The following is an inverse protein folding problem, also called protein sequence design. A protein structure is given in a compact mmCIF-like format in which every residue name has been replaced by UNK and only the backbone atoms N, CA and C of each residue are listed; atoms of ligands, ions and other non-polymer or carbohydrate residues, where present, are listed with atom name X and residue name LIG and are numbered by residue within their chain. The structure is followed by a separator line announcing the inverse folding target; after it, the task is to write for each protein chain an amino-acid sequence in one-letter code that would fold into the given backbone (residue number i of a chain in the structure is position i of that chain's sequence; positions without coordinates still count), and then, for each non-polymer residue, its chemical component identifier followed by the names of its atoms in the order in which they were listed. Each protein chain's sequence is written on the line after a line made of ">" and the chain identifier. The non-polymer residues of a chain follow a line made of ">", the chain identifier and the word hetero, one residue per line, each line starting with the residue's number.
data_IF_962726355363
#
_entry.id   IF_962726355363
#
_cell.length_a   1.000
_cell.length_b   1.000
_cell.length_c   1.000
_cell.angle_alpha   90.00
_cell.angle_beta   90.00
_cell.angle_gamma   90.00
#
_symmetry.space_group_name_H-M   'P 1'
#
loop_
_entity.id
_entity.type
_entity.pdbx_description
1 polymer ?
#
# COMPACT_ATOMS: atom_id res chain seq x y z
N UNK A 1 -5.85 -28.01 -9.12
CA UNK A 1 -5.99 -26.70 -8.94
C UNK A 1 -7.64 -26.78 -8.89
N UNK A 2 -7.97 -25.94 -7.55
CA UNK A 2 -9.72 -26.20 -7.53
C UNK A 2 -9.61 -25.00 -7.58
N UNK A 3 -11.71 -24.72 -8.29
CA UNK A 3 -12.07 -23.54 -8.83
C UNK A 3 -11.44 -22.46 -7.91
N UNK A 4 -11.53 -22.70 -6.46
CA UNK A 4 -11.57 -21.95 -5.71
C UNK A 4 -9.65 -20.87 -6.04
N UNK A 5 -8.82 -21.87 -6.06
CA UNK A 5 -7.24 -21.43 -6.07
C UNK A 5 -7.00 -20.26 -7.13
N UNK A 6 -7.93 -21.24 -8.50
CA UNK A 6 -7.83 -20.26 -9.84
C UNK A 6 -8.68 -18.90 -9.95
N UNK A 7 -9.68 -18.95 -8.77
CA UNK A 7 -10.14 -17.46 -8.69
C UNK A 7 -9.41 -16.64 -7.53
N UNK A 8 -8.70 -17.03 -7.06
CA UNK A 8 -7.61 -16.58 -6.07
C UNK A 8 -6.53 -15.65 -6.87
N UNK A 9 -5.91 -16.83 -7.80
CA UNK A 9 -4.70 -16.48 -8.29
C UNK A 9 -5.12 -15.30 -9.69
N UNK A 10 -6.12 -15.80 -10.09
CA UNK A 10 -6.04 -14.79 -11.47
C UNK A 10 -6.64 -13.17 -10.72
N UNK A 11 -6.62 -13.17 -9.09
CA UNK A 11 -6.29 -11.82 -8.62
C UNK A 11 -5.24 -11.37 -8.11
N UNK A 12 -4.95 -12.25 -7.46
CA UNK A 12 -3.59 -12.11 -6.66
C UNK A 12 -2.28 -12.32 -7.95
N UNK A 13 -2.05 -12.62 -8.61
CA UNK A 13 -1.15 -12.23 -9.30
C UNK A 13 -0.91 -11.01 -10.43
N UNK A 14 -1.98 -10.42 -11.08
CA UNK A 14 -1.89 -9.11 -11.57
C UNK A 14 -2.02 -8.25 -10.31
N UNK A 15 -2.32 -8.07 -9.29
CA UNK A 15 -1.32 -7.60 -8.10
C UNK A 15 -0.70 -7.27 -7.77
N UNK A 16 0.20 -8.55 -7.42
CA UNK A 16 1.31 -8.76 -7.51
C UNK A 16 2.15 -7.74 -7.98
N UNK A 17 2.26 -8.28 -9.59
CA UNK A 17 2.67 -7.37 -10.86
C UNK A 17 2.35 -6.07 -10.63
N UNK A 18 1.40 -5.54 -10.29
CA UNK A 18 1.06 -3.63 -9.87
C UNK A 18 1.85 -3.42 -8.89
N UNK A 19 1.89 -4.59 -7.59
CA UNK A 19 3.02 -4.05 -6.85
C UNK A 19 4.02 -3.68 -6.68
N UNK A 20 5.16 -5.14 -6.94
CA UNK A 20 6.11 -5.18 -7.87
C UNK A 20 6.69 -3.69 -8.53
N UNK A 21 6.04 -3.09 -9.66
CA UNK A 21 6.63 -2.25 -10.51
C UNK A 21 6.49 -0.35 -9.26
N UNK A 22 5.41 -0.34 -8.64
CA UNK A 22 5.65 0.61 -7.99
C UNK A 22 7.34 0.75 -7.12
N UNK A 23 8.18 0.03 -6.82
CA UNK A 23 9.19 0.87 -6.23
C UNK A 23 10.11 0.34 -7.42
N UNK A 24 9.66 -0.13 -8.48
CA UNK A 24 10.96 0.18 -9.69
C UNK A 24 10.72 1.22 -10.36
N UNK A 25 9.63 2.22 -10.43
CA UNK A 25 9.73 3.64 -10.37
C UNK A 25 10.48 4.20 -10.10
N UNK A 26 10.48 4.40 -8.65
CA UNK A 26 11.21 5.00 -7.96
C UNK A 26 12.73 4.56 -8.02
N UNK A 27 13.20 3.55 -8.22
CA UNK A 27 14.92 3.09 -8.82
C UNK A 27 14.97 3.64 -10.25
N UNK A 28 14.01 3.71 -11.08
CA UNK A 28 14.51 4.22 -12.43
C UNK A 28 14.78 5.69 -12.34
N UNK A 29 13.81 6.54 -11.36
CA UNK A 29 13.33 7.59 -11.24
C UNK A 29 15.11 8.45 -11.24
N UNK A 30 15.74 7.79 -9.31
CA UNK A 30 16.64 7.87 -9.10
C UNK A 30 17.88 7.83 -10.07
N UNK A 31 18.06 6.44 -10.72
CA UNK A 31 19.21 6.44 -11.52
C UNK A 31 18.64 7.06 -12.69
N UNK A 32 17.90 8.23 -13.00
CA UNK A 32 17.80 9.14 -14.37
C UNK A 32 18.65 10.06 -13.71
N UNK A 33 18.13 10.53 -12.43
CA UNK A 33 18.90 12.01 -11.96
C UNK A 33 20.95 11.43 -11.63
N UNK A 34 20.66 10.40 -11.29
CA UNK A 34 22.30 9.87 -11.42
C UNK A 34 22.91 10.31 -11.99
N UNK A 35 22.73 10.12 -13.45
CA UNK A 35 23.70 10.35 -14.42
C UNK A 35 23.45 12.23 -14.60
N UNK A 36 22.99 12.64 -13.92
CA UNK A 36 22.84 14.33 -14.47
C UNK A 36 24.33 14.90 -13.34
N UNK A 37 24.86 14.16 -12.81
CA UNK A 37 25.92 14.68 -11.82
C UNK A 37 26.25 15.42 -10.53
N UNK A 38 24.91 15.47 -9.75
CA UNK A 38 24.94 16.32 -8.85
C UNK A 38 24.29 15.75 -7.77
N UNK A 39 24.65 15.31 -6.67
CA UNK A 39 24.02 14.70 -5.05
C UNK A 39 23.28 15.12 -4.80
N UNK A 40 22.83 16.52 -4.67
CA UNK A 40 21.88 17.12 -4.36
C UNK A 40 20.77 16.93 -5.36
N UNK A 41 20.72 16.61 -6.31
CA UNK A 41 19.35 16.04 -7.27
C UNK A 41 18.78 14.97 -6.92
N UNK A 42 19.40 14.10 -6.64
CA UNK A 42 19.56 12.76 -5.54
C UNK A 42 18.77 12.82 -4.56
N UNK A 43 19.08 13.58 -3.94
CA UNK A 43 18.89 14.09 -2.59
C UNK A 43 17.16 14.69 -2.50
N UNK A 44 16.98 15.30 -3.13
CA UNK A 44 15.75 16.25 -3.58
C UNK A 44 14.89 15.25 -4.04
N UNK A 45 15.12 14.24 -5.13
CA UNK A 45 14.08 13.43 -5.20
C UNK A 45 13.68 12.86 -4.30
N UNK A 46 14.60 11.95 -3.42
CA UNK A 46 14.59 10.89 -2.47
C UNK A 46 13.45 11.85 -1.47
N UNK A 47 14.13 13.13 -0.81
CA UNK A 47 13.02 13.72 -0.27
C UNK A 47 11.62 14.19 -0.61
N UNK A 48 11.73 14.17 -1.70
CA UNK A 48 10.27 15.05 -2.61
C UNK A 48 9.36 13.56 -2.78
N UNK A 49 10.05 12.60 -2.91
CA UNK A 49 8.99 11.16 -3.64
C UNK A 49 9.09 10.93 -1.89
N UNK A 50 9.71 10.89 -1.07
CA UNK A 50 9.35 10.36 0.61
C UNK A 50 7.85 10.84 0.72
N UNK A 51 7.65 12.30 0.89
CA UNK A 51 6.77 12.87 1.05
C UNK A 51 5.77 12.60 0.21
N UNK A 52 5.76 12.41 -0.77
CA UNK A 52 4.38 12.08 -1.38
C UNK A 52 4.06 10.50 -1.03
N UNK A 53 5.15 9.55 -1.23
CA UNK A 53 5.14 8.14 -0.67
C UNK A 53 3.94 8.32 0.70
N UNK A 54 4.36 9.04 2.02
CA UNK A 54 3.54 8.94 2.62
C UNK A 54 2.34 9.75 2.93
N UNK A 55 2.03 10.63 2.20
CA UNK A 55 0.96 11.78 1.63
C UNK A 55 -0.10 10.46 1.02
N UNK A 56 0.55 9.53 0.33
CA UNK A 56 -0.32 8.91 -0.96
C UNK A 56 -0.53 7.80 0.38
N UNK A 57 0.31 6.78 0.91
CA UNK A 57 -0.27 5.84 1.77
C UNK A 57 -0.95 6.08 2.78
N UNK A 58 -1.14 7.09 3.66
CA UNK A 58 -2.22 7.62 4.18
C UNK A 58 -3.52 7.76 3.83
N UNK A 59 -3.78 8.08 2.45
CA UNK A 59 -4.71 8.27 1.72
C UNK A 59 -5.28 7.24 0.86
N UNK A 60 -4.53 5.95 1.12
CA UNK A 60 -4.94 4.41 0.83
C UNK A 60 -6.12 4.11 0.92
N UNK A 61 -6.89 4.30 2.20
CA UNK A 61 -8.23 4.50 2.23
C UNK A 61 -9.06 4.44 1.50
N UNK A 62 -8.88 5.52 0.74
CA UNK A 62 -9.45 5.28 -0.78
C UNK A 62 -10.07 4.22 -1.55
N UNK A 63 -8.62 3.51 -1.80
CA UNK A 63 -8.51 2.39 -2.84
C UNK A 63 -9.32 1.29 -1.42
N UNK A 64 -8.84 0.83 -0.66
CA UNK A 64 -9.56 0.02 0.35
C UNK A 64 -10.80 0.13 0.68
N UNK A 65 -11.27 1.21 0.84
CA UNK A 65 -13.08 0.97 1.42
C UNK A 65 -13.64 1.01 0.14
N UNK A 66 -13.18 1.77 -1.08
CA UNK A 66 -14.11 1.59 -2.19
C UNK A 66 -14.03 -0.09 -2.87
N UNK A 67 -12.77 -0.94 -2.81
CA UNK A 67 -12.91 -2.09 -3.21
C UNK A 67 -13.94 -2.71 -2.59
N UNK A 68 -13.87 -2.69 -0.55
CA UNK A 68 -14.76 -3.46 -0.16
C UNK A 68 -16.46 -3.48 0.25
N UNK A 69 -16.65 -2.09 -0.46
CA UNK A 69 -18.18 -1.62 -0.71
C UNK A 69 -18.51 -1.91 -2.13
N UNK A 70 -17.85 -1.92 -2.75
CA UNK A 70 -17.77 -2.18 -4.51
C UNK A 70 -17.90 -3.70 -4.35
N UNK A 71 -17.41 -4.83 -3.56
CA UNK A 71 -17.47 -6.08 -3.82
C UNK A 71 -18.72 -6.44 -2.98
N UNK A 72 -19.35 -5.78 -1.87
CA UNK A 72 -20.39 -6.43 -1.20
C UNK A 72 -21.68 -5.94 -2.25
N UNK A 73 -21.36 -4.81 -2.75
CA UNK A 73 -22.38 -4.12 -3.28
C UNK A 73 -22.78 -5.28 -4.49
N UNK A 74 -21.88 -5.96 -5.82
CA UNK A 74 -21.53 -6.53 -6.13
C UNK A 74 -22.09 -7.95 -5.65
N UNK A 75 -21.92 -8.39 -4.79
CA UNK A 75 -22.60 -9.78 -4.27
C UNK A 75 -23.75 -9.61 -3.67
N UNK A 76 -24.70 -8.50 -3.75
CA UNK A 76 -26.01 -8.13 -3.13
C UNK A 76 -26.74 -8.24 -4.75
N UNK A 77 -25.74 -8.45 -6.21
CA UNK A 77 -26.40 -7.87 -7.92
C UNK A 77 -26.91 -6.49 -7.44
N UNK A 78 -26.72 -5.32 -6.61
CA UNK A 78 -26.98 -4.23 -6.85
C UNK A 78 -26.11 -3.62 -7.56
N UNK A 79 -26.11 -3.10 -8.87
CA UNK A 79 -25.60 -2.61 -9.47
C UNK A 79 -25.39 -0.99 -9.67
N UNK A 80 -26.78 -0.77 -8.90
CA UNK A 80 -26.81 1.04 -8.94
C UNK A 80 -26.01 1.20 -7.82
N UNK A 81 -25.90 0.25 -6.60
CA UNK A 81 -24.57 0.86 -5.34
C UNK A 81 -23.56 0.55 -6.47
N UNK A 82 -23.28 -0.53 -6.99
CA UNK A 82 -21.87 -0.43 -7.34
C UNK A 82 -21.33 0.96 -7.84
N UNK A 83 -21.93 1.45 -8.84
CA UNK A 83 -21.74 2.76 -10.01
C UNK A 83 -22.11 4.23 -8.67
N UNK A 84 -22.57 3.69 -7.45
CA UNK A 84 -22.67 5.42 -6.99
C UNK A 84 -21.53 5.11 -5.65
N UNK A 85 -20.96 3.81 -5.17
CA UNK A 85 -19.90 3.85 -4.83
C UNK A 85 -18.57 4.27 -5.64
N UNK A 86 -18.55 4.16 -6.76
CA UNK A 86 -17.92 4.93 -7.89
C UNK A 86 -17.73 6.66 -7.56
N UNK A 87 -18.89 6.60 -7.89
CA UNK A 87 -19.02 8.08 -8.13
C UNK A 87 -18.72 9.21 -6.56
N UNK A 88 -19.10 8.57 -5.89
CA UNK A 88 -18.82 9.53 -4.27
C UNK A 88 -18.00 8.77 -3.72
N UNK A 89 -17.17 7.91 -4.35
CA UNK A 89 -15.48 7.73 -4.06
C UNK A 89 -14.43 8.54 -4.83
N UNK A 90 -15.20 9.14 -6.03
CA UNK A 90 -14.56 10.16 -7.10
C UNK A 90 -14.51 11.38 -6.37
N UNK A 91 -15.98 11.76 -5.89
CA UNK A 91 -16.24 13.11 -5.42
C UNK A 91 -15.08 13.23 -3.80
N UNK A 92 -14.94 12.14 -3.11
CA UNK A 92 -13.75 12.10 -1.69
C UNK A 92 -12.70 12.24 -2.52
N UNK A 93 -12.49 11.85 -3.74
CA UNK A 93 -10.47 11.88 -4.26
C UNK A 93 -10.50 13.61 -4.54
N UNK A 94 -11.64 13.83 -5.16
CA UNK A 94 -11.45 15.50 -5.70
C UNK A 94 -11.74 16.50 -4.93
N UNK A 95 -12.79 16.05 -3.85
CA UNK A 95 -12.02 17.23 -3.01
C UNK A 95 -11.24 16.97 -1.90
N UNK A 96 -10.62 16.13 -1.99
CA UNK A 96 -9.64 15.81 -1.04
C UNK A 96 -8.08 16.37 -1.80
N UNK A 97 -8.33 16.33 -2.98
CA UNK A 97 -7.52 16.94 -4.19
C UNK A 97 -7.27 18.07 -4.15
N UNK A 98 -8.30 18.66 -4.42
CA UNK A 98 -9.00 20.26 -3.98
C UNK A 98 -8.13 20.90 -2.80
N UNK A 99 -8.03 20.28 -1.51
CA UNK A 99 -7.94 20.98 -0.22
C UNK A 99 -6.20 20.60 -0.24
N UNK A 100 -5.56 19.54 -0.88
CA UNK A 100 -3.93 19.50 -1.34
C UNK A 100 -3.59 20.76 -2.39
N UNK A 101 -4.19 20.78 -3.02
CA UNK A 101 -3.52 22.21 -4.07
C UNK A 101 -4.06 23.66 -3.41
N UNK A 102 -4.82 23.59 -2.40
CA UNK A 102 -5.49 24.97 -1.59
C UNK A 102 -4.44 25.18 -0.60
N UNK A 103 -4.01 23.83 -0.23
CA UNK A 103 -2.98 23.77 1.06
C UNK A 103 -1.17 23.05 0.83
N UNK A 104 -1.05 23.44 -0.46
CA UNK A 104 -0.17 22.95 -1.17
C UNK A 104 1.25 23.88 -0.54
N UNK A 105 1.28 25.09 0.24
CA UNK A 105 2.01 26.36 0.91
C UNK A 105 2.12 25.25 1.96
N UNK A 106 1.75 25.09 2.80
CA UNK A 106 1.67 25.06 4.48
C UNK A 106 2.11 23.42 4.19
N UNK A 107 2.01 22.68 3.03
CA UNK A 107 2.30 21.45 3.43
C UNK A 107 3.99 21.27 2.87
N UNK A 108 3.75 22.09 1.63
CA UNK A 108 5.42 21.97 1.92
C UNK A 108 5.90 22.25 2.50
N UNK A 109 5.96 23.40 3.54
CA UNK A 109 6.84 24.25 4.84
C UNK A 109 6.91 23.47 5.79
N UNK A 110 5.50 22.26 5.73
CA UNK A 110 5.61 21.39 7.29
C UNK A 110 6.57 20.11 6.51
N UNK A 111 6.33 19.85 5.29
CA UNK A 111 7.08 18.45 5.37
C UNK A 111 8.39 18.84 5.39
N UNK A 112 8.98 19.87 5.20
CA UNK A 112 10.28 20.13 4.88
C UNK A 112 10.86 20.72 6.24
N UNK A 113 10.44 21.21 7.17
CA UNK A 113 10.22 21.20 8.37
C UNK A 113 10.47 19.78 8.87
N UNK A 114 9.54 19.40 8.67
CA UNK A 114 9.69 17.49 9.79
C UNK A 114 11.02 16.88 9.36
N UNK A 115 11.38 16.97 7.70
CA UNK A 115 12.17 16.40 6.75
C UNK A 115 13.62 16.95 7.44
N UNK A 116 14.04 18.04 7.52
CA UNK A 116 14.74 18.68 7.63
C UNK A 116 16.26 18.68 7.10
N UNK A 117 16.19 18.13 5.41
CA UNK A 117 17.53 18.67 4.78
C UNK A 117 18.02 19.92 4.39
N UNK A 118 18.97 19.51 3.88
CA UNK A 118 20.14 20.69 3.74
C UNK A 118 19.49 21.91 2.67
N UNK A 119 19.64 23.01 3.22
CA UNK A 119 19.53 24.28 2.60
C UNK A 119 19.26 24.16 0.85
N UNK A 120 20.17 23.53 0.00
CA UNK A 120 20.12 23.58 -1.61
C UNK A 120 19.41 22.21 -1.65
N UNK A 121 19.14 21.04 -0.81
CA UNK A 121 17.87 19.80 -1.25
C UNK A 121 17.06 20.62 -0.95
N UNK A 122 16.70 21.59 -0.15
CA UNK A 122 14.90 22.28 0.31
C UNK A 122 14.63 22.82 -0.86
N UNK A 123 15.73 23.71 -1.65
CA UNK A 123 15.04 24.33 -2.51
C UNK A 123 14.81 23.61 -3.85
N UNK A 124 15.33 22.57 -3.98
CA UNK A 124 15.17 21.83 -5.17
C UNK A 124 13.80 20.88 -4.86
N UNK A 125 13.80 20.56 -3.78
CA UNK A 125 12.48 19.64 -3.15
C UNK A 125 11.26 20.82 -3.46
N UNK A 126 11.54 22.01 -3.14
CA UNK A 126 10.18 23.16 -3.45
C UNK A 126 9.90 23.15 -4.88
N UNK A 127 10.67 22.95 -5.83
CA UNK A 127 10.42 22.87 -7.35
C UNK A 127 9.71 21.75 -7.74
N UNK A 128 10.31 20.33 -6.64
CA UNK A 128 9.58 19.47 -7.03
C UNK A 128 8.22 18.83 -6.83
N UNK A 129 8.33 19.77 -5.56
CA UNK A 129 6.98 19.48 -4.56
C UNK A 129 5.49 20.18 -5.38
N UNK A 130 5.82 21.36 -6.02
CA UNK A 130 5.32 21.99 -6.92
C UNK A 130 4.62 21.80 -7.77
N UNK A 131 5.63 20.94 -8.59
CA UNK A 131 5.04 20.72 -10.00
C UNK A 131 3.98 19.09 -9.19
N UNK A 132 4.89 18.16 -8.70
CA UNK A 132 4.18 16.68 -8.41
C UNK A 132 2.53 16.76 -7.58
N UNK A 133 2.65 17.98 -6.74
CA UNK A 133 1.33 18.25 -6.14
C UNK A 133 0.21 18.45 -7.27
N UNK A 134 0.04 18.86 -8.04
CA UNK A 134 -0.80 18.71 -9.64
C UNK A 134 -1.00 17.33 -10.05
N UNK A 135 -0.06 16.38 -9.87
CA UNK A 135 -0.22 15.07 -9.97
C UNK A 135 -1.19 14.53 -8.53
N UNK A 136 -1.48 14.94 -7.79
CA UNK A 136 -2.53 14.72 -6.59
C UNK A 136 -4.30 13.97 -6.57
N UNK A 137 -4.51 15.13 -7.50
CA UNK A 137 -6.21 14.53 -8.08
C UNK A 137 -6.01 13.31 -9.05
N UNK A 138 -5.13 12.91 -9.89
CA UNK A 138 -4.93 12.07 -10.70
C UNK A 138 -4.28 10.70 -9.73
N UNK A 139 -3.49 10.81 -9.15
CA UNK A 139 -3.41 9.91 -8.12
C UNK A 139 -4.47 9.09 -7.04
N UNK A 140 -5.27 10.23 -6.60
CA UNK A 140 -6.55 9.90 -5.50
C UNK A 140 -7.49 9.10 -6.22
N UNK A 141 -7.98 9.63 -7.75
CA UNK A 141 -9.02 9.08 -8.38
C UNK A 141 -8.43 7.99 -8.61
N UNK A 142 -7.69 7.64 -9.04
CA UNK A 142 -6.59 6.12 -9.46
C UNK A 142 -6.66 5.27 -8.05
N UNK A 143 -6.19 6.04 -6.65
CA UNK A 143 -7.05 4.80 -5.81
C UNK A 143 -8.77 4.82 -5.45
N UNK A 144 -9.99 5.55 -6.09
CA UNK A 144 -11.03 5.39 -6.51
C UNK A 144 -11.08 4.07 -7.26
N UNK A 145 -10.62 4.71 -8.28
CA UNK A 145 -10.66 3.47 -9.75
C UNK A 145 -10.13 2.05 -9.11
N UNK A 146 -8.99 1.53 -8.84
CA UNK A 146 -8.31 0.59 -8.76
C UNK A 146 -9.02 0.18 -7.93
N UNK A 147 -9.28 0.65 -5.85
CA UNK A 147 -10.70 -0.29 -5.78
C UNK A 147 -11.85 -0.59 -6.19
N UNK A 148 -12.26 0.11 -6.80
CA UNK A 148 -13.44 -0.12 -7.69
C UNK A 148 -13.37 -1.42 -8.72
N UNK A 149 -12.36 -1.11 -9.52
CA UNK A 149 -11.53 -2.26 -10.03
C UNK A 149 -11.62 -3.73 -9.76
N UNK A 150 -11.20 -3.59 -8.60
CA UNK A 150 -10.74 -4.60 -7.45
C UNK A 150 -11.70 -5.74 -7.49
N UNK A 151 -13.08 -4.77 -6.30
CA UNK A 151 -14.26 -4.80 -5.93
C UNK A 151 -14.86 -5.26 -7.06
N UNK A 152 -15.18 -5.34 -7.89
CA UNK A 152 -15.42 -5.56 -9.87
C UNK A 152 -14.92 -7.47 -9.79
N UNK A 153 -13.77 -7.69 -8.91
CA UNK A 153 -13.19 -8.87 -9.40
C UNK A 153 -12.27 -8.58 -10.66
N UNK A 154 -11.90 -7.83 -10.92
CA UNK A 154 -10.57 -7.25 -12.08
C UNK A 154 -9.57 -6.74 -11.62
N UNK A 155 -8.55 -7.38 -11.44
CA UNK A 155 -7.47 -6.91 -11.11
C UNK A 155 -6.70 -6.77 -12.34
N UNK A 156 -6.62 -7.09 -13.05
CA UNK A 156 -5.93 -6.76 -14.37
C UNK A 156 -6.21 -5.24 -15.25
N UNK A 157 -7.13 -4.82 -15.02
CA UNK A 157 -7.38 -3.45 -15.43
C UNK A 157 -6.16 -2.53 -14.75
N UNK A 158 -6.30 -2.33 -13.16
CA UNK A 158 -5.52 -2.11 -12.21
C UNK A 158 -3.60 -2.16 -12.63
N UNK A 159 -3.58 -3.30 -12.90
CA UNK A 159 -2.14 -3.69 -13.00
C UNK A 159 -1.69 -2.75 -14.63
N UNK A 160 -2.65 -3.45 -15.51
CA UNK A 160 -2.34 -2.66 -16.74
C UNK A 160 -2.27 -1.16 -16.93
N UNK A 161 -3.06 -0.09 -16.03
CA UNK A 161 -2.60 1.19 -15.49
C UNK A 161 -1.54 1.17 -14.52
N UNK A 162 -1.21 0.13 -14.12
CA UNK A 162 0.28 0.40 -13.59
C UNK A 162 1.69 0.45 -14.27
N UNK A 163 1.37 -0.31 -15.17
CA UNK A 163 2.23 -0.55 -16.00
C UNK A 163 2.18 0.55 -16.79
N UNK A 164 1.57 0.85 -17.71
CA UNK A 164 1.48 2.02 -18.89
C UNK A 164 1.81 3.55 -17.90
N UNK A 165 1.56 3.64 -16.61
CA UNK A 165 2.09 4.59 -16.19
C UNK A 165 3.64 4.85 -15.82
N UNK A 166 3.76 3.59 -15.50
CA UNK A 166 5.46 3.42 -15.25
C UNK A 166 6.42 3.69 -16.31
N UNK A 167 5.66 2.78 -17.88
CA UNK A 167 6.40 3.09 -19.27
C UNK A 167 6.61 4.38 -19.29
N UNK A 168 5.22 4.99 -19.29
CA UNK A 168 4.97 6.52 -19.86
C UNK A 168 5.84 7.59 -19.05
N UNK A 169 5.98 7.32 -17.56
CA UNK A 169 6.77 7.92 -17.05
C UNK A 169 8.20 7.95 -17.57
N UNK A 170 8.82 6.68 -17.46
CA UNK A 170 10.64 6.31 -17.92
C UNK A 170 10.28 6.77 -19.17
N UNK A 171 9.73 6.64 -20.14
CA UNK A 171 10.23 7.46 -21.41
C UNK A 171 9.84 9.05 -21.66
N UNK A 172 9.05 9.80 -20.49
CA UNK A 172 8.59 11.20 -20.22
C UNK A 172 10.17 11.36 -19.66
N UNK A 173 10.22 10.86 -18.52
CA UNK A 173 11.29 11.44 -17.79
C UNK A 173 12.71 11.14 -18.58
N UNK A 174 13.32 10.79 -19.16
CA UNK A 174 14.47 10.31 -20.31
C UNK A 174 14.32 11.44 -21.29
N UNK A 175 13.04 11.71 -21.73
CA UNK A 175 12.89 12.71 -22.57
C UNK A 175 13.04 13.86 -22.33
N UNK A 176 12.23 14.38 -20.89
CA UNK A 176 12.67 15.63 -20.58
C UNK A 176 13.97 16.09 -20.12
N UNK A 177 14.38 15.15 -19.35
CA UNK A 177 16.19 15.03 -18.80
C UNK A 177 17.06 15.32 -19.85
N UNK A 178 16.88 13.69 -20.75
CA UNK A 178 17.87 13.97 -21.91
C UNK A 178 18.12 14.73 -23.05
N UNK A 179 16.72 14.97 -23.74
CA UNK A 179 16.59 15.64 -24.34
C UNK A 179 16.43 17.28 -24.35
N UNK A 180 15.60 17.78 -23.46
CA UNK A 180 14.95 18.70 -23.38
C UNK A 180 16.24 19.79 -22.43
N UNK A 181 17.09 18.69 -21.44
CA UNK A 181 17.85 19.03 -20.84
C UNK A 181 17.58 19.57 -19.92
N UNK A 182 16.40 19.25 -19.48
CA UNK A 182 15.90 19.72 -18.25
C UNK A 182 16.29 18.18 -16.71
N UNK A 183 16.07 19.49 -15.93
CA UNK A 183 16.95 18.54 -14.44
C UNK A 183 15.40 18.13 -13.63
N UNK A 184 15.39 18.69 -12.46
CA UNK A 184 14.56 17.66 -11.43
C UNK A 184 13.55 18.41 -11.64
N UNK A 185 13.13 19.12 -12.47
CA UNK A 185 11.81 19.75 -12.85
C UNK A 185 11.06 18.92 -14.48
N UNK A 186 12.22 18.11 -15.24
CA UNK A 186 11.79 17.02 -16.09
C UNK A 186 11.16 15.77 -15.64
N UNK A 187 11.76 15.45 -14.65
CA UNK A 187 11.36 13.95 -13.81
C UNK A 187 9.85 14.14 -13.11
N UNK A 188 10.02 15.48 -12.87
CA UNK A 188 8.42 15.86 -11.52
C UNK A 188 7.38 15.68 -12.49
N UNK A 189 7.83 16.76 -13.96
CA UNK A 189 6.77 16.64 -15.13
C UNK A 189 6.65 15.22 -15.38
N UNK A 190 7.73 14.58 -16.06
CA UNK A 190 7.26 13.02 -16.26
C UNK A 190 6.34 12.03 -15.57
N UNK A 191 6.24 12.44 -14.09
CA UNK A 191 5.92 11.95 -13.06
C UNK A 191 4.38 12.29 -13.15
N UNK A 192 4.05 13.64 -13.22
CA UNK A 192 2.60 14.15 -13.07
C UNK A 192 2.01 13.74 -14.25
N UNK A 193 2.39 13.68 -15.57
CA UNK A 193 1.71 13.43 -16.59
C UNK A 193 1.73 11.95 -17.20
N UNK A 194 2.43 11.46 -16.35
CA UNK A 194 2.48 9.60 -16.50
C UNK A 194 0.70 9.34 -15.29
N UNK A 195 1.09 10.33 -14.35
CA UNK A 195 0.05 9.74 -13.03
C UNK A 195 -1.18 10.07 -14.03
N UNK A 196 -1.99 11.69 -14.62
CA UNK A 196 -2.57 11.57 -15.53
C UNK A 196 -3.19 10.80 -16.61
N UNK A 197 -2.36 10.53 -17.45
CA UNK A 197 -2.54 9.38 -18.28
C UNK A 197 -3.17 8.16 -17.53
N UNK A 198 -2.54 8.03 -17.06
CA UNK A 198 -3.43 6.40 -16.25
C UNK A 198 -4.52 6.54 -15.63
N UNK A 199 -4.87 7.71 -14.77
CA UNK A 199 -6.09 7.78 -14.24
C UNK A 199 -7.13 8.15 -15.73
N UNK A 200 -6.45 8.87 -16.85
CA UNK A 200 -7.79 8.98 -18.52
C UNK A 200 -7.74 7.34 -18.53
N UNK A 201 -6.74 6.71 -18.99
CA UNK A 201 -6.70 5.49 -19.16
C UNK A 201 -8.28 4.65 -18.28
N UNK A 202 -7.97 4.96 -16.71
CA UNK A 202 -8.34 4.40 -15.59
C UNK A 202 -10.16 4.76 -15.93
N UNK A 203 -10.63 5.80 -16.07
CA UNK A 203 -11.73 6.70 -16.36
C UNK A 203 -12.16 5.89 -17.89
N UNK A 204 -11.11 5.65 -18.68
CA UNK A 204 -11.84 4.86 -20.17
C UNK A 204 -12.52 3.96 -19.56
N UNK A 205 -11.69 2.92 -19.53
CA UNK A 205 -12.28 1.36 -18.74
C UNK A 205 -13.36 1.69 -17.28
N UNK A 206 -13.52 2.29 -17.07
CA UNK A 206 -14.41 2.56 -16.06
C UNK A 206 -15.63 2.99 -16.66
N UNK A 207 -15.88 3.87 -17.57
CA UNK A 207 -17.06 4.11 -18.60
C UNK A 207 -17.17 2.89 -19.11
N UNK A 208 -16.24 2.38 -19.55
CA UNK A 208 -16.95 0.84 -20.77
C UNK A 208 -17.57 -0.20 -19.17
N UNK A 209 -17.08 -0.30 -18.24
CA UNK A 209 -17.63 -1.40 -17.31
C UNK A 209 -18.88 -0.51 -16.97
N UNK A 210 -19.24 0.64 -16.14
CA UNK A 210 -20.23 1.26 -16.12
C UNK A 210 -21.56 1.31 -16.98
N UNK A 211 -21.49 1.76 -18.32
CA UNK A 211 -22.16 1.34 -19.08
C UNK A 211 -23.16 -0.32 -19.31
N UNK A 212 -22.15 -1.19 -18.80
CA UNK A 212 -22.28 -2.80 -19.07
C UNK A 212 -23.14 -3.08 -17.63
N UNK A 213 -22.71 -2.42 -16.62
CA UNK A 213 -23.45 -2.66 -15.37
C UNK A 213 -24.84 -1.89 -15.37
N UNK A 214 -24.84 -0.72 -15.86
CA UNK A 214 -26.17 -0.05 -16.18
C UNK A 214 -27.09 -0.95 -16.65
N UNK A 215 -26.66 -1.46 -17.85
CA UNK A 215 -27.30 -2.18 -18.78
C UNK A 215 -28.42 -3.71 -18.09
N UNK A 216 -27.24 -3.99 -17.39
CA UNK A 216 -27.81 -5.04 -15.98
C UNK A 216 -28.66 -4.50 -14.74
N UNK A 217 -28.72 -3.14 -14.23
CA UNK A 217 -29.38 -2.97 -13.46
C UNK A 217 -30.83 -2.86 -13.59
N UNK A 218 -31.45 -3.98 -12.85
CA UNK A 218 -32.77 -3.74 -12.01
C UNK A 218 -33.07 -2.77 -10.81
N UNK A 219 -34.47 -2.57 -10.76
CA UNK A 219 -35.49 -1.59 -10.27
C UNK A 219 -34.73 -2.07 -8.11
N UNK A 220 -34.38 -2.88 -8.39
CA UNK A 220 -34.03 -3.06 -6.76
C UNK A 220 -33.44 -2.25 -6.41
N UNK A 221 -32.87 -1.39 -5.18
CA UNK A 221 -31.65 -0.76 -4.87
C UNK A 221 -31.63 -0.35 -3.80
N UNK A 222 -30.90 -0.38 -2.92
CA UNK A 222 -30.29 -0.19 -1.75
C UNK A 222 -29.15 1.11 -1.87
N UNK A 223 -29.72 2.18 -1.07
CA UNK A 223 -28.94 3.36 -1.50
C UNK A 223 -27.86 3.32 -0.33
N UNK A 224 -26.45 3.72 -0.29
CA UNK A 224 -25.55 3.58 -0.15
C UNK A 224 -25.35 4.75 1.00
N UNK A 225 -25.39 4.95 2.44
CA UNK A 225 -25.10 6.25 3.17
C UNK A 225 -23.53 6.82 3.06
N UNK A 226 -23.75 8.11 3.01
CA UNK A 226 -22.63 8.73 3.09
C UNK A 226 -22.12 8.37 4.20
N UNK A 227 -22.69 8.13 5.38
CA UNK A 227 -22.26 7.86 6.69
C UNK A 227 -21.49 7.05 6.69
N UNK A 228 -21.91 5.17 6.16
CA UNK A 228 -21.07 4.26 6.04
C UNK A 228 -19.64 4.31 5.06
N UNK A 229 -19.50 5.26 3.93
CA UNK A 229 -18.34 5.43 3.36
C UNK A 229 -17.62 6.10 4.37
N UNK A 230 -17.80 7.07 5.08
CA UNK A 230 -17.49 8.09 6.32
C UNK A 230 -16.30 7.29 6.98
N UNK A 231 -17.59 6.62 7.78
CA UNK A 231 -17.21 5.43 8.67
C UNK A 231 -16.10 4.54 8.34
N UNK A 232 -16.03 3.70 7.06
CA UNK A 232 -15.60 2.86 6.63
C UNK A 232 -13.45 3.38 6.27
N UNK A 233 -14.01 4.50 5.83
CA UNK A 233 -12.79 5.41 5.02
C UNK A 233 -11.69 5.97 6.21
N UNK A 234 -12.88 6.77 7.73
CA UNK A 234 -12.39 7.28 8.97
C UNK A 234 -11.14 5.65 9.48
N UNK A 235 -12.09 4.55 9.72
CA UNK A 235 -11.76 3.38 10.75
C UNK A 235 -10.00 3.34 9.91
N UNK A 236 -9.98 3.20 8.22
CA UNK A 236 -8.91 2.37 7.83
C UNK A 236 -8.11 3.66 7.75
N UNK A 237 -8.29 5.26 7.49
CA UNK A 237 -7.59 6.44 7.85
C UNK A 237 -6.31 6.13 9.26
N UNK A 238 -7.31 5.74 10.24
CA UNK A 238 -6.65 5.87 11.59
C UNK A 238 -5.78 4.88 12.07
N UNK A 239 -6.60 3.47 11.12
CA UNK A 239 -5.45 2.48 11.72
C UNK A 239 -3.85 2.45 10.65
N UNK A 240 -4.43 3.54 9.33
CA UNK A 240 -2.93 3.77 8.59
C UNK A 240 -1.79 4.57 9.34
N UNK A 241 -2.70 5.45 9.95
CA UNK A 241 -1.58 6.46 10.60
C UNK A 241 -0.93 5.37 12.17
N UNK A 242 -1.17 4.98 12.76
CA UNK A 242 -0.79 3.97 13.51
C UNK A 242 0.39 2.90 12.69
N UNK A 243 0.19 2.02 11.40
CA UNK A 243 0.81 1.77 10.49
C UNK A 243 2.47 2.19 10.69
N UNK A 244 2.05 3.40 9.80
CA UNK A 244 2.81 4.88 9.78
C UNK A 244 3.97 5.06 10.62
N UNK A 245 3.26 5.43 11.80
CA UNK A 245 4.24 5.71 13.40
C UNK A 245 4.70 4.48 13.75
N UNK A 246 4.51 3.38 13.58
CA UNK A 246 5.49 2.59 14.00
C UNK A 246 6.31 2.18 13.20
N UNK A 247 5.95 2.03 11.55
CA UNK A 247 7.47 2.38 10.51
C UNK A 247 8.12 3.98 11.04
N UNK A 248 7.47 4.62 10.52
CA UNK A 248 8.41 5.91 11.02
C UNK A 248 9.36 5.82 12.16
N UNK A 249 8.41 5.43 13.67
CA UNK A 249 9.55 5.49 14.60
C UNK A 249 10.53 4.12 14.41
N UNK A 250 10.12 2.97 13.74
CA UNK A 250 11.36 1.93 13.46
C UNK A 250 12.82 2.68 12.68
N UNK A 251 12.23 3.32 12.13
CA UNK A 251 13.30 4.19 10.92
C UNK A 251 13.59 4.56 12.18
N UNK A 252 12.97 5.89 12.92
CA UNK A 252 13.94 7.26 13.93
C UNK A 252 14.59 6.62 15.30
N UNK A 253 13.96 5.09 15.75
CA UNK A 253 14.86 4.52 17.06
C UNK A 253 16.06 3.62 16.05
N UNK A 254 16.05 3.68 14.69
CA UNK A 254 17.12 3.17 14.28
C UNK A 254 18.59 4.00 14.09
N UNK A 255 17.97 5.41 13.56
CA UNK A 255 18.58 6.15 13.40
C UNK A 255 19.42 6.53 14.61
N UNK A 256 18.78 6.71 15.79
CA UNK A 256 19.44 7.06 17.15
C UNK A 256 20.12 6.00 17.61
N UNK A 257 20.44 4.92 17.16
CA UNK A 257 21.60 4.07 17.22
C UNK A 257 23.09 4.03 16.58
N UNK A 258 22.91 5.00 15.81
CA UNK A 258 23.94 5.45 14.95
C UNK A 258 23.74 5.23 13.08
N UNK A 259 24.24 5.75 12.00
CA UNK A 259 24.50 5.54 10.80
C UNK A 259 24.65 3.77 10.35
N UNK A 260 25.34 3.32 10.88
CA UNK A 260 25.76 2.15 10.40
C UNK A 260 24.68 1.03 10.82
N UNK A 261 23.67 1.26 12.06
CA UNK A 261 22.49 0.48 12.04
C UNK A 261 21.32 0.66 11.34
N UNK A 262 21.09 2.60 11.33
CA UNK A 262 20.56 2.45 10.76
C UNK A 262 20.36 2.22 8.66
N UNK A 263 21.20 2.23 8.25
CA UNK A 263 21.73 1.75 6.89
C UNK A 263 21.21 0.20 7.05
N UNK A 264 21.98 -0.81 8.03
CA UNK A 264 21.50 -2.18 8.06
C UNK A 264 20.15 -2.15 8.13
N UNK A 265 19.41 -1.53 9.10
CA UNK A 265 17.91 -2.04 9.54
C UNK A 265 17.09 -1.65 7.67
N UNK A 266 17.61 -0.35 7.31
CA UNK A 266 16.76 0.19 6.07
C UNK A 266 17.29 -1.33 4.56
N UNK A 267 18.55 -2.13 4.90
CA UNK A 267 18.43 -2.74 3.74
C UNK A 267 17.76 -3.69 4.45
N UNK A 268 17.78 -4.32 5.80
CA UNK A 268 17.02 -5.35 6.31
C UNK A 268 15.46 -5.26 5.90
N UNK A 269 14.76 -4.22 5.75
CA UNK A 269 13.53 -3.66 5.69
C UNK A 269 12.97 -3.62 4.21
N UNK A 270 13.78 -3.70 3.36
CA UNK A 270 13.71 -4.03 1.75
C UNK A 270 12.77 -5.55 1.56
N UNK A 271 13.25 -6.48 2.58
CA UNK A 271 12.76 -8.17 2.55
C UNK A 271 11.59 -8.17 2.93
N UNK A 272 11.40 -7.13 4.14
CA UNK A 272 9.91 -6.91 4.88
C UNK A 272 8.96 -6.47 3.49
N UNK A 273 9.23 -5.53 2.63
CA UNK A 273 8.69 -4.48 1.76
C UNK A 273 8.43 -5.56 0.14
N UNK A 274 9.21 -6.58 0.25
CA UNK A 274 9.06 -7.27 -1.07
C UNK A 274 8.08 -8.79 -0.45
N UNK A 275 8.18 -8.96 0.44
CA UNK A 275 7.13 -9.64 1.00
C UNK A 275 5.62 -9.34 1.04
N UNK A 276 5.60 -7.87 1.13
CA UNK A 276 4.24 -7.29 1.88
C UNK A 276 3.73 -7.08 0.34
N UNK A 277 4.66 -6.61 -0.70
CA UNK A 277 3.98 -6.77 -1.48
C UNK A 277 3.57 -7.96 -2.55
N UNK A 278 4.44 -9.20 -2.19
CA UNK A 278 3.19 -10.00 -3.23
C UNK A 278 2.22 -10.55 -1.48
N UNK A 279 1.89 -10.90 -0.38
CA UNK A 279 0.93 -10.88 0.29
C UNK A 279 -0.63 -10.03 0.23
N UNK A 280 0.37 -8.23 -0.13
CA UNK A 280 -0.83 -7.30 -0.54
C UNK A 280 -1.76 -7.83 -1.78
N UNK A 281 -0.85 -8.53 -2.93
CA UNK A 281 -2.08 -9.46 -3.88
C UNK A 281 -2.77 -10.41 -4.12
N UNK A 282 -2.83 -11.29 -2.55
CA UNK A 282 -3.27 -12.07 -2.02
C UNK A 282 -4.34 -11.35 -1.16
N UNK A 283 -3.94 -10.17 -0.34
CA UNK A 283 -4.87 -9.17 0.54
C UNK A 283 -6.41 -8.57 -0.88
N UNK A 284 -5.76 -8.41 -1.86
CA UNK A 284 -6.86 -7.50 -2.64
C UNK A 284 -7.54 -9.20 -3.28
N UNK A 285 -7.02 -10.17 -3.70
CA UNK A 285 -8.15 -11.05 -3.57
C UNK A 285 -8.95 -11.38 -2.86
N UNK A 286 -8.88 -11.23 -1.55
CA UNK A 286 -9.35 -11.58 -0.73
C UNK A 286 -10.59 -10.43 -0.27
N UNK A 287 -9.91 -9.24 -0.70
CA UNK A 287 -11.22 -7.97 -0.24
C UNK A 287 -12.43 -8.44 -1.77
N UNK A 288 -11.89 -8.57 -2.59
CA UNK A 288 -12.72 -8.92 -3.59
C UNK A 288 -13.58 -10.26 -3.52
N UNK A 289 -12.98 -11.26 -3.01
CA UNK A 289 -14.12 -12.83 -3.06
C UNK A 289 -14.78 -12.49 -1.89
N UNK A 290 -13.92 -12.48 -0.39
CA UNK A 290 -14.69 -12.49 0.90
C UNK A 290 -15.74 -11.70 1.28
N UNK A 291 -15.76 -10.08 0.23
CA UNK A 291 -16.39 -8.86 -0.04
C UNK A 291 -17.91 -9.29 -0.90
N UNK A 292 -17.14 -9.93 -1.74
CA UNK A 292 -18.53 -10.57 -2.75
C UNK A 292 -19.45 -11.68 -1.79
N UNK A 293 -18.79 -12.63 -1.39
CA UNK A 293 -19.31 -13.59 -0.43
C UNK A 293 -20.47 -12.68 0.64
N UNK A 294 -19.79 -12.17 1.12
CA UNK A 294 -20.45 -11.31 2.59
C UNK A 294 -21.43 -10.42 1.95
N UNK A 295 -21.40 -10.11 1.10
CA UNK A 295 -22.35 -9.14 0.38
C UNK A 295 -23.44 -10.11 -0.27
N UNK A 296 -23.48 -11.03 -0.68
CA UNK A 296 -24.33 -12.38 -1.19
C UNK A 296 -24.95 -13.09 0.52
N UNK A 297 -24.36 -12.51 1.30
CA UNK A 297 -24.71 -13.50 2.58
C UNK A 297 -24.59 -15.07 2.62
N UNK A 298 -23.65 -15.50 1.77
CA UNK A 298 -23.02 -16.62 1.22
C UNK A 298 -21.87 -17.37 2.38
N UNK A 299 -22.35 -17.42 3.71
CA UNK A 299 -21.33 -17.93 4.63
C UNK A 299 -20.23 -19.19 4.27
N UNK A 300 -20.71 -20.04 3.27
CA UNK A 300 -19.94 -21.06 2.97
C UNK A 300 -19.24 -20.71 2.15
N UNK A 301 -19.23 -19.81 1.30
CA UNK A 301 -18.11 -19.30 0.18
C UNK A 301 -16.96 -18.15 1.06
N UNK A 302 -17.58 -17.74 1.70
CA UNK A 302 -16.79 -16.72 2.65
C UNK A 302 -15.89 -17.81 3.39
N UNK A 303 -16.58 -18.69 4.50
CA UNK A 303 -15.23 -19.52 5.09
C UNK A 303 -14.46 -20.56 3.91
N UNK A 304 -14.18 -21.30 2.72
CA UNK A 304 -13.95 -21.14 2.15
C UNK A 304 -13.19 -20.49 1.30
N UNK A 305 -12.97 -19.41 1.22
CA UNK A 305 -12.20 -18.09 0.06
C UNK A 305 -11.45 -17.84 1.72
N UNK A 306 -11.80 -17.39 3.01
CA UNK A 306 -11.18 -17.33 3.48
C UNK A 306 -10.04 -17.98 4.05
N UNK A 307 -10.80 -19.60 4.41
CA UNK A 307 -9.88 -20.57 4.26
C UNK A 307 -8.48 -20.94 3.63
N UNK A 308 -8.86 -21.50 2.54
CA UNK A 308 -8.04 -21.19 1.27
C UNK A 308 -6.96 -20.08 0.92
N UNK A 309 -7.39 -18.69 1.42
CA UNK A 309 -6.84 -17.52 1.58
C UNK A 309 -5.56 -17.55 2.18
N UNK A 310 -5.58 -18.27 3.64
CA UNK A 310 -5.01 -18.74 5.13
C UNK A 310 -3.90 -19.60 4.32
N UNK A 311 -4.24 -20.45 3.91
CA UNK A 311 -3.46 -21.88 3.07
C UNK A 311 -2.78 -21.42 2.40
N UNK A 312 -2.73 -20.19 1.44
CA UNK A 312 -2.15 -19.85 0.66
C UNK A 312 -1.08 -18.75 1.26
N UNK A 313 -1.88 -18.04 2.20
CA UNK A 313 -0.74 -17.10 3.02
C UNK A 313 0.24 -18.07 4.10
N UNK A 314 -0.19 -19.00 4.41
CA UNK A 314 1.26 -19.69 5.69
C UNK A 314 2.16 -20.54 4.33
N UNK A 315 1.57 -21.06 3.12
CA UNK A 315 2.16 -21.66 2.11
C UNK A 315 3.48 -20.60 1.44
N UNK A 316 3.17 -19.57 1.42
CA UNK A 316 3.88 -18.25 0.71
C UNK A 316 4.94 -17.77 2.34
N UNK A 317 4.13 -17.27 3.24
CA UNK A 317 5.58 -17.48 4.49
C UNK A 317 6.42 -18.52 4.88
N UNK A 318 6.26 -19.59 4.44
CA UNK A 318 7.13 -20.59 4.58
C UNK A 318 7.92 -20.63 3.37
N UNK A 319 7.60 -20.53 1.63
CA UNK A 319 8.30 -20.25 0.67
C UNK A 319 9.19 -19.14 1.69
N UNK A 320 8.56 -17.71 1.76
CA UNK A 320 9.60 -16.76 2.03
C UNK A 320 10.30 -16.81 2.88
N UNK A 321 10.36 -17.86 3.51
CA UNK A 321 11.41 -18.19 5.06
C UNK A 321 12.45 -18.86 4.67
N UNK A 322 12.22 -19.92 3.54
CA UNK A 322 13.09 -20.86 3.13
C UNK A 322 13.70 -19.93 2.05
N UNK A 323 13.15 -18.91 1.32
CA UNK A 323 14.02 -18.17 0.06
C UNK A 323 14.95 -17.43 1.23
N UNK A 324 14.28 -16.43 1.91
CA UNK A 324 15.56 -16.03 3.12
C UNK A 324 16.58 -16.66 3.96
N UNK A 325 16.27 -17.70 4.14
CA UNK A 325 17.49 -18.69 4.97
C UNK A 325 18.11 -19.08 4.10
N UNK A 326 17.97 -19.37 2.68
CA UNK A 326 18.71 -19.96 1.80
C UNK A 326 19.73 -18.52 0.43
N UNK A 327 19.15 -17.69 0.08
CA UNK A 327 19.43 -16.79 -0.31
C UNK A 327 19.22 -15.14 -0.21
N UNK A 328 19.27 -15.08 0.92
CA UNK A 328 19.11 -13.57 1.32
C UNK A 328 20.37 -13.25 1.67
N UNK A 329 21.37 -13.96 1.89
CA UNK A 329 22.92 -13.51 2.51
C UNK A 329 23.27 -12.88 0.91
N UNK A 330 23.27 -13.72 0.05
CA UNK A 330 23.26 -13.81 -1.99
C UNK A 330 22.67 -12.31 -2.18
N UNK A 331 21.33 -12.16 -1.59
CA UNK A 331 20.44 -10.92 -1.51
C UNK A 331 21.35 -9.51 -0.62
N UNK A 332 21.48 -9.74 0.41
CA UNK A 332 22.36 -8.30 0.88
C UNK A 332 23.70 -8.00 -0.09
N UNK A 333 24.18 -9.13 -0.70
CA UNK A 333 25.44 -9.08 -0.93
C UNK A 333 25.40 -8.40 -2.80
N UNK A 334 23.93 -8.69 -3.15
CA UNK A 334 23.59 -7.71 -4.05
C UNK A 334 23.05 -6.14 -4.08
N UNK A 335 22.93 -5.79 -2.91
CA UNK A 335 22.37 -4.59 -2.46
C UNK A 335 23.40 -3.70 -2.16
N UNK A 336 24.62 -4.11 -1.53
CA UNK A 336 25.35 -3.02 -0.80
C UNK A 336 26.54 -3.60 -0.67
N UNK A 337 27.93 -3.28 -1.34
CA UNK A 337 29.11 -3.51 -1.43
C UNK A 337 29.85 -3.17 -0.34
N UNK A 338 29.15 -2.32 1.01
CA UNK A 338 29.50 -2.02 1.99
C UNK A 338 29.87 -3.37 3.18
N UNK A 339 31.07 -3.44 3.28
CA UNK A 339 31.49 -4.86 4.46
C UNK A 339 30.95 -4.68 5.61
N UNK A 340 31.05 -3.22 6.22
CA UNK A 340 30.66 -3.25 7.69
C UNK A 340 28.85 -2.92 7.68
N UNK A 341 28.54 -2.60 6.92
CA UNK A 341 27.11 -2.73 6.67
C UNK A 341 26.16 -4.30 6.92
N UNK A 342 27.16 -5.39 5.98
CA UNK A 342 26.82 -6.62 5.49
C UNK A 342 27.24 -7.23 6.81
N UNK A 343 27.99 -7.18 7.70
CA UNK A 343 27.92 -7.55 9.02
C UNK A 343 27.47 -7.32 9.52
N UNK A 344 26.94 -6.26 10.14
CA UNK A 344 25.93 -6.18 11.17
C UNK A 344 24.19 -6.15 10.68
N UNK A 345 24.11 -6.25 9.15
CA UNK A 345 22.52 -6.96 8.79
C UNK A 345 23.39 -8.39 9.10
N UNK A 346 24.19 -8.78 8.96
CA UNK A 346 24.30 -10.25 9.09
C UNK A 346 23.86 -10.70 10.81
N UNK A 347 23.93 -9.80 11.66
CA UNK A 347 23.86 -9.99 13.41
C UNK A 347 22.08 -9.81 12.94
N UNK A 348 21.69 -9.07 12.42
CA UNK A 348 20.01 -9.10 12.49
C UNK A 348 18.84 -10.01 12.07
N UNK A 349 19.91 -10.59 10.91
CA UNK A 349 18.77 -11.36 9.63
C UNK A 349 18.44 -12.29 9.86
N UNK A 350 18.04 -13.04 11.18
CA UNK A 350 17.32 -13.96 11.25
C UNK A 350 16.16 -13.35 12.00
N UNK A 351 15.68 -11.91 12.07
CA UNK A 351 14.82 -11.43 12.32
C UNK A 351 14.42 -11.34 11.30
N UNK A 352 14.48 -11.30 10.37
CA UNK A 352 13.95 -10.98 8.67
C UNK A 352 13.29 -12.12 8.28
N UNK A 353 13.97 -13.57 8.64
CA UNK A 353 13.77 -14.36 8.40
C UNK A 353 12.16 -15.06 8.66
N UNK A 354 11.90 -14.21 10.61
CA UNK A 354 10.81 -14.63 11.14
C UNK A 354 9.61 -13.33 10.43
N UNK A 355 9.70 -12.67 9.81
CA UNK A 355 9.04 -11.71 9.27
C UNK A 355 7.65 -12.29 8.35
N UNK A 356 7.76 -13.77 7.92
CA UNK A 356 6.80 -14.09 6.55
C UNK A 356 5.92 -14.52 7.81
N UNK A 357 6.52 -15.48 8.79
CA UNK A 357 5.99 -16.33 9.62
C UNK A 357 4.90 -15.18 10.31
N UNK A 358 5.39 -14.51 10.48
CA UNK A 358 4.87 -13.48 12.00
C UNK A 358 3.72 -12.34 11.22
N UNK A 359 4.25 -12.42 9.82
CA UNK A 359 2.99 -11.08 9.26
C UNK A 359 1.99 -11.70 8.27
N UNK A 360 1.88 -13.18 7.92
CA UNK A 360 1.28 -13.36 6.40
C UNK A 360 -0.70 -13.21 7.35
N UNK A 361 -0.65 -14.02 8.46
CA UNK A 361 -1.92 -13.49 9.07
C UNK A 361 -2.52 -12.24 9.25
N UNK A 362 -1.65 -11.38 9.07
CA UNK A 362 -2.41 -9.42 9.20
C UNK A 362 -2.65 -9.38 7.83
N UNK A 363 -1.40 -9.74 7.50
CA UNK A 363 -1.77 -9.45 5.84
C UNK A 363 -3.41 -9.81 4.75
N UNK A 364 -3.22 -11.23 4.89
CA UNK A 364 -4.50 -11.76 4.48
C UNK A 364 -5.54 -11.52 5.18
N UNK A 365 -5.71 -11.11 6.38
CA UNK A 365 -7.09 -11.08 7.07
C UNK A 365 -7.16 -9.53 6.90
N UNK A 366 -6.25 -8.87 6.82
CA UNK A 366 -6.61 -7.20 6.48
C UNK A 366 -7.29 -7.44 5.28
N UNK A 367 -7.42 -7.97 4.26
CA UNK A 367 -8.09 -8.08 2.94
C UNK A 367 -9.74 -8.52 3.18
N UNK A 368 -9.44 -9.99 3.86
CA UNK A 368 -10.97 -10.00 4.69
C UNK A 368 -12.03 -9.33 5.44
N UNK A 369 -10.93 -8.43 6.18
CA UNK A 369 -12.00 -7.78 6.85
C UNK A 369 -12.53 -5.94 5.84
N UNK A 370 -11.11 -5.61 5.15
CA UNK A 370 -11.36 -5.02 4.25
C UNK A 370 -12.82 -5.14 3.12
N UNK A 371 -13.01 -6.30 3.09
CA UNK A 371 -13.76 -7.16 1.50
C UNK A 371 -15.11 -7.11 2.53
N UNK A 372 -15.18 -7.02 3.95
CA UNK A 372 -16.27 -7.54 5.01
C UNK A 372 -17.14 -6.04 5.24
N UNK A 373 -16.05 -4.54 5.13
CA UNK A 373 -16.32 -3.65 5.69
C UNK A 373 -16.40 -3.55 7.20
N UNK A 374 -15.68 -4.99 7.86
CA UNK A 374 -15.30 -4.57 9.37
C UNK A 374 -14.29 -4.11 9.61
N UNK A 375 -14.24 -2.75 9.22
CA UNK A 375 -12.97 -1.55 9.68
C UNK A 375 -12.53 -1.71 10.74
N UNK A 376 -13.50 -1.28 11.95
CA UNK A 376 -13.29 -0.96 13.03
C UNK A 376 -12.24 -2.42 13.72
N UNK A 377 -12.96 -3.23 13.23
CA UNK A 377 -11.81 -4.15 14.31
C UNK A 377 -10.45 -4.62 13.57
N UNK A 378 -9.98 -4.17 12.37
CA UNK A 378 -8.73 -4.33 11.70
C UNK A 378 -8.00 -2.33 12.47
N UNK A 379 -9.01 -1.58 12.68
CA UNK A 379 -8.18 -0.68 13.73
C UNK A 379 -8.09 -0.73 14.81
N UNK A 380 -9.03 -1.77 15.81
CA UNK A 380 -8.94 -2.39 17.19
C UNK A 380 -6.95 -3.00 17.26
N UNK A 381 -7.16 -3.81 16.06
CA UNK A 381 -5.91 -4.56 15.61
C UNK A 381 -4.59 -4.10 15.51
N UNK A 382 -4.38 -2.86 14.95
CA UNK A 382 -3.51 -2.41 14.63
C UNK A 382 -2.93 -1.43 15.61
N UNK A 383 -3.81 -0.81 16.70
CA UNK A 383 -3.93 -0.13 17.74
C UNK A 383 -3.00 -1.10 19.12
N UNK A 384 -3.55 -2.26 19.40
CA UNK A 384 -3.56 -3.31 20.14
C UNK A 384 -1.85 -3.72 19.38
N UNK A 385 -1.96 -3.66 18.61
CA UNK A 385 -0.19 -4.10 17.85
C UNK A 385 0.67 -2.87 18.26
N UNK A 386 0.37 -1.79 17.39
CA UNK A 386 1.13 -0.47 17.91
C UNK A 386 1.45 -0.11 19.46
N UNK A 387 0.82 -0.46 20.16
CA UNK A 387 0.71 -0.33 21.87
C UNK A 387 1.78 -1.31 22.03
N UNK A 388 1.80 -2.99 21.52
CA UNK A 388 2.54 -3.79 21.94
C UNK A 388 4.39 -3.03 21.36
N UNK A 389 4.14 -2.95 20.07
CA UNK A 389 5.67 -2.15 19.48
C UNK A 389 6.44 -1.49 20.34
N UNK A 390 5.55 -0.48 20.89
CA UNK A 390 6.15 0.35 21.59
C UNK A 390 6.46 0.06 23.12
N UNK A 391 5.69 -0.81 23.75
CA UNK A 391 6.11 -1.44 25.10
C UNK A 391 7.17 -2.15 25.02
N UNK A 392 6.80 -3.03 23.80
CA UNK A 392 8.41 -3.57 23.82
C UNK A 392 9.75 -2.88 23.29
N UNK A 393 9.94 -2.08 22.96
CA UNK A 393 10.94 -1.02 22.41
C UNK A 393 11.32 -0.49 24.00
N UNK A 394 10.19 -0.03 24.51
CA UNK A 394 10.60 1.02 25.88
C UNK A 394 11.24 0.07 26.35
N UNK A 395 10.53 -0.76 26.74
CA UNK A 395 10.62 -1.90 28.15
C UNK A 395 12.24 -2.87 27.56
N UNK A 396 12.61 -3.05 26.70
CA UNK A 396 13.67 -3.67 26.09
C UNK A 396 14.83 -2.76 25.49
N UNK A 397 14.73 -2.14 25.16
CA UNK A 397 15.42 -0.90 24.36
C UNK A 397 17.16 -0.81 24.90
N UNK A 398 17.25 -0.42 26.71
CA UNK A 398 18.20 -0.19 27.22
C UNK A 398 19.41 -1.68 27.14
N UNK A 399 18.42 -2.60 27.22
CA UNK A 399 19.02 -4.17 27.43
C UNK A 399 19.19 -4.92 26.27
N UNK A 400 19.17 -4.84 25.21
CA UNK A 400 18.85 -5.22 23.86
C UNK A 400 19.19 -4.12 22.83
N UNK A 401 19.17 -2.98 22.89
CA UNK A 401 19.34 -2.17 21.59
C UNK A 401 18.35 -2.62 20.42
N UNK A 402 19.35 -2.64 19.24
CA UNK A 402 18.23 -2.89 17.98
C UNK A 402 17.97 -4.36 18.03
N UNK A 403 17.99 -5.03 18.32
CA UNK A 403 17.30 -6.71 18.99
C UNK A 403 15.90 -5.98 19.67
N UNK A 404 15.72 -5.29 20.36
CA UNK A 404 14.37 -4.78 20.93
C UNK A 404 13.57 -4.55 19.93
N UNK A 405 14.55 -3.63 19.10
CA UNK A 405 13.70 -2.55 18.00
C UNK A 405 13.22 -4.02 16.97
N UNK A 406 13.62 -4.70 16.77
CA UNK A 406 13.18 -5.75 15.78
C UNK A 406 12.62 -6.72 16.18
N UNK A 407 12.60 -7.00 17.74
CA UNK A 407 11.71 -7.90 18.18
C UNK A 407 10.31 -7.55 18.14
N UNK A 408 10.16 -6.18 18.89
CA UNK A 408 9.24 -5.21 18.66
C UNK A 408 8.21 -4.97 17.13
N UNK A 409 9.22 -5.02 16.26
CA UNK A 409 8.40 -5.28 15.17
C UNK A 409 7.63 -6.37 14.72
N UNK A 410 8.40 -7.46 14.67
CA UNK A 410 7.96 -8.65 14.91
C UNK A 410 6.88 -9.52 15.41
N UNK A 411 6.46 -8.90 16.97
CA UNK A 411 5.60 -8.84 17.55
C UNK A 411 4.22 -7.85 17.20
N UNK A 412 4.96 -6.57 16.62
CA UNK A 412 3.57 -5.89 16.22
C UNK A 412 2.63 -6.74 14.74
N UNK A 413 3.85 -7.38 14.10
CA UNK A 413 3.16 -8.25 12.99
C UNK A 413 2.12 -9.58 13.63
N UNK A 414 2.80 -10.09 14.55
CA UNK A 414 2.17 -10.92 15.03
C UNK A 414 0.74 -10.92 15.74
N UNK A 415 1.06 -9.73 16.88
CA UNK A 415 -0.38 -9.24 17.74
C UNK A 415 -1.46 -8.90 16.52
N UNK A 416 -1.22 -8.39 15.66
CA UNK A 416 -1.78 -7.78 14.73
C UNK A 416 -3.12 -9.14 13.62
N UNK A 417 -1.51 -10.31 13.57
CA UNK A 417 -2.30 -11.33 13.15
C UNK A 417 -3.46 -11.84 13.85
N UNK A 418 -2.97 -12.52 15.35
CA UNK A 418 -3.85 -12.62 16.05
C UNK A 418 -4.99 -11.95 16.59
N UNK A 419 -4.78 -10.88 16.70
CA UNK A 419 -6.28 -10.34 17.25
C UNK A 419 -7.20 -10.38 16.23
N UNK A 420 -6.81 -9.99 15.16
CA UNK A 420 -7.77 -10.20 13.75
C UNK A 420 -8.17 -12.22 13.53
N UNK A 421 -7.48 -12.69 13.71
CA UNK A 421 -7.79 -13.86 13.99
C UNK A 421 -8.92 -14.04 14.76
N UNK A 422 -8.60 -13.94 15.89
CA UNK A 422 -9.67 -13.86 17.12
C UNK A 422 -11.31 -13.01 16.85
N UNK A 423 -10.96 -12.00 16.13
CA UNK A 423 -11.89 -10.97 15.60
C UNK A 423 -12.80 -11.63 14.24
N UNK A 424 -12.71 -12.35 13.86
CA UNK A 424 -13.02 -13.51 12.14
C UNK A 424 -14.36 -13.43 12.64
N UNK A 425 -14.20 -14.56 13.87
CA UNK A 425 -15.57 -15.29 14.12
C UNK A 425 -16.79 -14.38 14.33
N UNK A 426 -16.47 -13.13 14.86
CA UNK A 426 -17.48 -11.86 14.71
C UNK A 426 -17.45 -11.26 13.57
N UNK A 427 -16.96 -11.43 12.76
CA UNK A 427 -17.23 -11.41 10.95
C UNK A 427 -18.41 -12.43 10.30
N UNK A 428 -17.85 -13.99 11.20
CA UNK A 428 -18.38 -14.73 10.20
C UNK A 428 -20.31 -14.75 11.25
N UNK A 429 -20.48 -14.16 12.01
CA UNK A 429 -21.92 -14.12 12.88
C UNK A 429 -22.60 -13.45 12.21
N UNK A 430 -21.82 -12.10 11.58
CA UNK A 430 -22.91 -10.96 11.46
C UNK A 430 -23.13 -11.43 9.65
N UNK A 431 -22.74 -12.25 9.20
CA UNK A 431 -23.70 -12.52 7.79
C UNK A 431 -24.98 -13.63 8.00
N UNK A 432 -24.54 -13.98 9.43
CA UNK A 432 -25.54 -14.85 9.75
C UNK A 432 -26.68 -14.18 9.82
N UNK A 433 -26.94 -13.32 10.88
CA UNK A 433 -27.70 -12.07 11.46
C UNK A 433 -28.36 -10.96 10.66
N UNK A 434 -27.91 -10.97 9.56
CA UNK A 434 -28.15 -10.16 8.29
C UNK A 434 -28.91 -10.92 7.24
#
# INVERSE_FOLDING_TARGET
>A
MNLIDNSILKLALPSIISNITIPLLGLVDLAIVGHIGSETYIGSIAVGSMIFNVIYWIFGFLRMGNSGMTSQALGRKDYKAVLQVLKRSMIVALSISLLFLILQLPLCKLSLWIMHPSDAVSELTRIYFFICIWGAPAMLMLYALNGWFIGLQNTRIPMMIALFQNVVNIILSLFFVIVLGMKIEGVALGTVIAQWSGALIGLWFAYGNMEKLRKKSTSLHTPIKWISLFLVNRDIFIRTLFLVSVNLSFTAFGARQGDLILSANTLLMTFFSIFSYVLDGFAFAAEALCGKAFGAKDLCSFKNYTSQLLRWGIGLALMGTLLYIGGGHFFLTLITNSKEVLSVSSNYFYWVVLIPLSGYLAFVLDGVFIGATMTRYMLVSSFLAAICFFAIYFLFSSLLGNHALWLAFILFLFVRGIVEKVLLNRVQLKIIDK
#
